data_IF_563078759261
#
_entry.id   IF_563078759261
#
_cell.length_a   1.000
_cell.length_b   1.000
_cell.length_c   1.000
_cell.angle_alpha   90.00
_cell.angle_beta   90.00
_cell.angle_gamma   90.00
#
_symmetry.space_group_name_H-M   'P 1'
#
loop_
_entity.id
_entity.type
_entity.pdbx_description
1 polymer ?
#
# COMPACT_ATOMS: atom_id res chain seq x y z
N UNK A 1 9.89 -13.53 -39.62
CA UNK A 1 10.31 -12.41 -38.89
C UNK A 1 9.64 -11.60 -37.42
N UNK A 2 9.99 -12.26 -36.72
CA UNK A 2 9.73 -11.97 -35.01
C UNK A 2 10.16 -10.40 -34.69
N UNK A 3 9.02 -9.65 -34.36
CA UNK A 3 9.00 -8.69 -33.33
C UNK A 3 9.25 -8.61 -32.38
N UNK A 4 10.48 -8.60 -31.88
CA UNK A 4 10.72 -8.75 -30.14
C UNK A 4 10.03 -7.53 -29.89
N UNK A 5 9.17 -7.73 -29.02
CA UNK A 5 8.74 -6.57 -28.14
C UNK A 5 9.59 -5.61 -27.54
N UNK A 6 9.99 -4.60 -27.22
CA UNK A 6 10.59 -3.73 -26.82
C UNK A 6 10.66 -3.72 -25.62
N UNK A 7 11.61 -3.81 -24.73
CA UNK A 7 12.12 -4.09 -23.42
C UNK A 7 11.30 -2.84 -22.04
N UNK A 8 11.55 -1.59 -23.07
CA UNK A 8 10.64 -0.37 -22.85
C UNK A 8 9.50 -0.94 -22.35
N UNK A 9 8.91 -0.82 -23.43
CA UNK A 9 7.36 -0.86 -23.29
C UNK A 9 6.49 -1.47 -22.15
N UNK A 10 7.35 -3.06 -21.83
CA UNK A 10 7.16 -3.59 -21.11
C UNK A 10 7.10 -3.10 -19.27
N UNK A 11 7.91 -2.29 -19.01
CA UNK A 11 8.20 -1.23 -17.84
C UNK A 11 7.56 -0.16 -17.82
N UNK A 12 7.23 0.32 -18.59
CA UNK A 12 5.95 1.27 -19.25
C UNK A 12 4.89 0.77 -18.45
N UNK A 13 4.16 -0.27 -19.17
CA UNK A 13 2.77 -0.92 -18.41
C UNK A 13 2.79 -1.19 -17.45
N UNK A 14 3.89 -1.59 -17.10
CA UNK A 14 3.94 -2.34 -15.51
C UNK A 14 4.07 -1.01 -14.46
N UNK A 15 4.71 -0.09 -14.68
CA UNK A 15 4.33 0.88 -13.68
C UNK A 15 3.23 1.38 -13.84
N UNK A 16 2.29 1.55 -15.08
CA UNK A 16 0.91 2.31 -15.03
C UNK A 16 0.36 0.90 -14.17
N UNK A 17 -0.08 0.29 -14.54
CA UNK A 17 -0.56 -1.38 -13.71
C UNK A 17 -0.19 -1.02 -12.04
N UNK A 18 0.55 -0.95 -11.51
CA UNK A 18 1.14 -0.75 -10.09
C UNK A 18 0.70 0.63 -9.67
N UNK A 19 1.02 2.03 -10.43
CA UNK A 19 0.29 3.51 -10.25
C UNK A 19 -1.06 3.20 -10.33
N UNK A 20 -1.96 2.50 -10.90
CA UNK A 20 -3.65 2.89 -11.08
C UNK A 20 -4.03 1.96 -9.50
N UNK A 21 -2.96 0.47 -9.46
CA UNK A 21 -3.55 -0.09 -8.65
C UNK A 21 -3.70 0.40 -6.73
N UNK A 22 -2.40 0.85 -7.09
CA UNK A 22 -1.68 1.23 -5.53
C UNK A 22 -2.06 3.09 -4.99
N UNK A 23 -2.08 3.61 -5.98
CA UNK A 23 -2.27 5.51 -5.85
C UNK A 23 -3.37 5.57 -4.88
N UNK A 24 -4.51 5.37 -5.29
CA UNK A 24 -6.09 6.13 -4.46
C UNK A 24 -6.06 5.37 -2.85
N UNK A 25 -5.26 3.79 -2.54
CA UNK A 25 -4.95 3.23 -1.34
C UNK A 25 -3.76 3.91 -0.73
N UNK A 26 -2.56 4.35 -1.10
CA UNK A 26 -1.75 5.17 -0.35
C UNK A 26 -2.10 6.20 -0.17
N UNK A 27 -3.10 7.11 -0.81
CA UNK A 27 -3.34 8.07 -0.69
C UNK A 27 -4.14 8.05 0.40
N UNK A 28 -5.33 6.80 0.62
CA UNK A 28 -6.16 7.25 1.79
C UNK A 28 -5.09 6.78 3.24
N UNK A 29 -4.44 5.99 2.88
CA UNK A 29 -3.74 5.68 4.01
C UNK A 29 -2.88 6.99 4.65
N UNK A 30 -2.50 7.42 3.70
CA UNK A 30 -1.61 9.18 3.91
C UNK A 30 -2.77 10.08 4.43
N UNK A 31 -4.05 10.06 4.30
CA UNK A 31 -4.54 10.53 4.94
C UNK A 31 -5.50 10.42 6.16
N UNK A 32 -5.29 9.62 6.63
CA UNK A 32 -5.06 9.04 7.97
C UNK A 32 -4.29 9.64 9.08
N UNK A 33 -3.65 10.43 8.42
CA UNK A 33 -2.69 10.94 9.26
C UNK A 33 -2.06 12.19 8.55
N UNK A 34 -2.32 12.93 7.59
CA UNK A 34 -2.40 14.50 7.19
C UNK A 34 -3.23 14.92 6.94
N UNK A 35 -3.37 16.39 7.64
CA UNK A 35 -4.24 17.11 7.61
C UNK A 35 -6.00 17.10 6.18
N UNK A 36 -5.03 17.72 5.41
CA UNK A 36 -5.22 17.89 4.21
C UNK A 36 -5.15 16.56 3.20
N UNK A 37 -6.11 16.96 2.26
CA UNK A 37 -6.41 15.54 1.26
C UNK A 37 -4.71 16.22 0.28
N UNK A 38 -4.99 17.77 -0.22
CA UNK A 38 -4.26 17.71 -0.91
C UNK A 38 -2.47 17.59 -0.56
N UNK A 39 -2.40 17.51 1.00
CA UNK A 39 -0.61 17.25 1.46
C UNK A 39 -0.86 16.01 1.73
N UNK A 40 -2.10 14.53 1.36
CA UNK A 40 -1.86 13.47 1.03
C UNK A 40 -1.79 12.91 -0.27
N UNK A 41 -2.37 13.44 -1.05
CA UNK A 41 -1.91 13.49 -2.70
C UNK A 41 -0.64 13.62 -3.01
N UNK A 42 -0.08 15.13 -2.77
CA UNK A 42 0.95 14.99 -2.92
C UNK A 42 2.17 14.83 -2.49
N UNK A 43 2.08 13.86 -1.25
CA UNK A 43 3.22 13.11 -0.69
C UNK A 43 3.11 12.08 -1.54
N UNK A 44 1.85 11.26 -1.98
CA UNK A 44 1.69 9.90 -2.19
C UNK A 44 2.36 10.20 -4.00
N UNK A 45 2.00 11.28 -4.19
CA UNK A 45 2.50 11.66 -5.99
C UNK A 45 4.02 11.80 -5.93
N UNK A 46 4.99 12.32 -4.97
CA UNK A 46 6.04 12.23 -4.86
C UNK A 46 6.79 11.27 -5.07
N UNK A 47 5.97 9.89 -3.56
CA UNK A 47 6.84 8.66 -3.62
C UNK A 47 6.48 7.50 -4.95
N UNK A 48 5.28 7.89 -5.70
CA UNK A 48 5.44 7.11 -7.11
C UNK A 48 6.41 7.99 -8.27
N UNK A 49 6.78 9.20 -7.83
CA UNK A 49 7.95 10.04 -9.19
C UNK A 49 9.11 9.06 -8.77
N UNK A 50 9.55 9.08 -7.28
CA UNK A 50 10.69 8.76 -6.31
C UNK A 50 10.58 7.19 -7.43
N UNK A 51 9.91 6.20 -6.81
CA UNK A 51 9.62 5.00 -7.53
C UNK A 51 9.63 5.02 -9.30
N UNK A 52 9.31 5.91 -10.22
CA UNK A 52 9.77 5.77 -11.44
C UNK A 52 11.02 6.41 -11.58
N UNK A 53 11.58 7.04 -11.13
CA UNK A 53 12.68 7.49 -10.89
C UNK A 53 14.08 6.32 -11.08
N UNK A 54 13.64 5.61 -9.98
CA UNK A 54 14.13 4.28 -9.49
C UNK A 54 13.82 2.74 -9.52
N UNK A 55 12.89 3.20 -11.16
CA UNK A 55 12.24 1.52 -11.24
C UNK A 55 12.92 0.63 -11.67
N UNK A 56 14.32 0.66 -11.83
CA UNK A 56 15.49 -0.31 -11.81
C UNK A 56 15.18 -1.09 -10.44
N UNK A 57 14.41 -0.63 -9.24
CA UNK A 57 14.38 -1.34 -8.00
C UNK A 57 13.39 -2.43 -8.17
N UNK A 58 12.16 -2.28 -8.97
CA UNK A 58 11.09 -2.84 -9.15
C UNK A 58 11.33 -4.29 -9.81
N UNK A 59 12.72 -4.61 -10.42
CA UNK A 59 13.24 -5.66 -11.42
C UNK A 59 13.91 -6.34 -10.12
N UNK A 60 14.15 -5.85 -9.06
CA UNK A 60 14.98 -6.56 -7.98
C UNK A 60 14.20 -7.10 -6.74
N UNK A 61 13.44 -7.73 -7.40
CA UNK A 61 12.07 -8.47 -6.37
C UNK A 61 11.71 -7.48 -5.18
N UNK A 62 11.56 -5.72 -4.81
CA UNK A 62 11.39 -5.39 -3.96
C UNK A 62 10.18 -5.61 -3.49
N UNK A 63 9.87 -5.76 -2.24
CA UNK A 63 8.76 -5.91 -1.83
C UNK A 63 7.68 -4.47 -1.96
N UNK A 64 7.18 -4.19 -2.99
CA UNK A 64 6.59 -2.90 -3.12
C UNK A 64 5.78 -2.04 -2.07
N UNK A 65 5.09 -3.15 -1.97
CA UNK A 65 4.19 -2.80 -0.67
C UNK A 65 4.72 -2.07 0.55
N UNK A 66 5.57 -2.59 0.85
CA UNK A 66 5.82 -2.44 2.14
C UNK A 66 7.36 -1.47 1.99
N UNK A 67 8.12 -1.39 0.47
CA UNK A 67 8.60 0.12 0.51
C UNK A 67 7.19 1.18 0.24
N UNK A 68 6.48 1.51 -0.54
CA UNK A 68 5.79 2.45 -0.53
C UNK A 68 4.91 2.73 1.18
N UNK A 69 4.56 1.74 1.88
CA UNK A 69 4.14 1.79 3.01
C UNK A 69 5.24 2.35 3.72
N UNK A 70 6.61 2.12 3.72
CA UNK A 70 7.42 2.97 4.67
C UNK A 70 7.76 4.31 3.98
N UNK A 71 8.10 4.05 2.75
CA UNK A 71 8.35 5.40 2.48
C UNK A 71 7.01 6.64 2.28
N UNK A 72 5.90 5.83 2.12
CA UNK A 72 5.06 6.94 2.82
C UNK A 72 4.70 7.46 4.20
N UNK A 73 4.83 6.60 5.48
CA UNK A 73 4.85 6.78 6.42
C UNK A 73 5.73 8.08 6.93
N UNK A 74 7.19 7.34 6.32
CA UNK A 74 8.27 8.61 6.66
C UNK A 74 7.86 10.18 6.02
N UNK A 75 7.56 9.65 4.82
CA UNK A 75 7.07 11.25 4.30
C UNK A 75 5.70 12.10 5.19
N UNK A 76 4.77 11.54 5.13
CA UNK A 76 4.20 11.97 6.46
C UNK A 76 4.95 12.72 7.70
N UNK A 77 6.05 11.84 8.37
CA UNK A 77 6.11 12.13 9.37
C UNK A 77 7.14 13.28 9.40
N UNK A 78 7.56 13.16 8.45
CA UNK A 78 8.70 14.54 7.99
C UNK A 78 7.79 15.78 7.62
N UNK A 79 6.64 15.68 6.99
CA UNK A 79 6.14 16.78 6.37
C UNK A 79 5.11 17.18 8.04
N UNK A 80 4.51 16.13 8.73
CA UNK A 80 3.94 16.64 10.39
C UNK A 80 4.88 17.35 11.32
N UNK A 81 6.60 16.63 10.86
CA UNK A 81 7.40 18.05 11.84
C UNK A 81 7.52 19.18 11.43
N UNK A 82 7.38 18.83 10.11
CA UNK A 82 7.97 20.24 9.26
C UNK A 82 6.78 21.58 9.29
N UNK A 83 5.33 21.06 9.41
CA UNK A 83 3.84 21.87 9.40
C UNK A 83 4.31 22.77 10.98
N UNK A 84 4.95 21.39 12.12
CA UNK A 84 4.86 21.83 13.68
C UNK A 84 6.01 22.91 13.72
N UNK A 85 7.16 23.11 13.14
CA UNK A 85 8.01 23.96 12.98
C UNK A 85 7.84 24.98 12.69
N UNK A 86 7.00 25.26 11.04
CA UNK A 86 6.60 26.26 10.58
C UNK A 86 5.34 27.55 11.27
N UNK A 87 4.79 26.50 11.70
CA UNK A 87 3.45 27.05 13.25
C UNK A 87 3.83 27.09 14.21
N UNK A 88 4.82 26.65 14.57
CA UNK A 88 5.24 27.31 16.18
C UNK A 88 6.26 28.54 15.84
N UNK A 89 6.52 28.67 14.76
CA UNK A 89 7.18 30.06 14.47
C UNK A 89 5.99 31.36 13.98
N UNK A 90 4.93 30.72 13.46
CA UNK A 90 3.94 31.65 12.83
C UNK A 90 2.87 32.35 13.82
N UNK A 91 3.05 32.40 14.86
CA UNK A 91 2.09 33.02 15.84
C UNK A 91 0.93 32.07 16.66
N UNK A 92 0.32 32.42 17.58
CA UNK A 92 -0.37 31.73 18.63
C UNK A 92 -1.64 31.56 18.00
N UNK A 93 -2.28 31.95 17.22
CA UNK A 93 -3.91 32.14 16.89
C UNK A 93 -4.32 31.17 16.39
N UNK A 94 -3.51 29.76 15.79
CA UNK A 94 -3.73 28.41 15.18
C UNK A 94 -3.40 27.58 16.40
N UNK A 95 -4.37 27.10 17.39
CA UNK A 95 -3.66 26.55 18.54
C UNK A 95 -4.36 25.08 18.40
N UNK A 96 -5.34 25.28 17.60
CA UNK A 96 -6.45 23.73 17.49
C UNK A 96 -5.61 23.53 16.50
N UNK A 97 -5.20 23.91 15.41
CA UNK A 97 -4.43 23.02 13.87
C UNK A 97 -3.09 22.76 14.87
N UNK A 98 -2.01 23.15 15.51
CA UNK A 98 -1.23 22.55 16.15
C UNK A 98 -1.37 21.33 17.02
N UNK A 99 -2.33 21.82 17.67
CA UNK A 99 -2.87 20.08 18.58
C UNK A 99 -3.07 18.90 17.37
N UNK A 100 -3.87 19.24 16.34
CA UNK A 100 -4.21 18.33 15.32
C UNK A 100 -3.30 17.85 15.09
N UNK A 101 -2.09 18.50 14.54
CA UNK A 101 -0.96 18.52 14.08
C UNK A 101 -0.19 17.43 15.48
N UNK A 102 0.35 17.75 16.47
CA UNK A 102 0.77 16.70 17.26
C UNK A 102 0.21 15.58 17.64
N UNK A 103 -1.36 15.61 17.86
CA UNK A 103 -2.20 13.98 17.96
C UNK A 103 -1.61 13.41 16.84
N UNK A 104 -1.85 13.67 15.26
CA UNK A 104 -1.43 13.20 14.42
C UNK A 104 -0.35 12.58 14.19
N UNK A 105 0.86 13.13 14.60
CA UNK A 105 2.63 12.68 14.94
C UNK A 105 2.27 11.94 15.63
N UNK A 106 1.85 12.12 16.92
CA UNK A 106 1.90 11.31 17.97
C UNK A 106 1.30 10.48 17.77
N UNK A 107 0.06 9.72 17.04
CA UNK A 107 -0.80 9.16 16.49
C UNK A 107 0.20 8.17 15.75
N UNK A 108 1.04 8.82 14.45
CA UNK A 108 2.05 8.04 13.46
C UNK A 108 3.43 7.57 14.57
N UNK A 109 3.60 7.77 15.32
CA UNK A 109 4.79 7.86 15.80
C UNK A 109 4.77 6.42 17.28
N UNK A 110 3.41 6.45 17.89
CA UNK A 110 3.18 5.42 18.21
C UNK A 110 3.00 4.30 17.17
N UNK A 111 2.34 4.32 16.45
CA UNK A 111 2.27 3.18 15.26
C UNK A 111 3.52 2.71 15.05
N UNK A 112 3.69 1.77 15.58
CA UNK A 112 5.15 0.91 15.68
C UNK A 112 6.13 0.96 14.96
N UNK A 113 8.09 1.78 15.52
CA UNK A 113 8.98 2.00 14.31
C UNK A 113 9.21 0.62 13.61
N UNK A 114 8.87 -0.37 14.40
CA UNK A 114 9.22 -2.04 14.48
C UNK A 114 8.45 -3.02 13.12
N UNK A 115 7.35 -2.31 13.38
CA UNK A 115 6.43 -2.83 12.35
C UNK A 115 6.12 -2.91 10.86
N UNK A 116 7.41 -1.54 10.65
CA UNK A 116 7.74 -1.28 9.11
C UNK A 116 8.76 -1.57 8.45
N UNK A 117 9.80 -2.54 9.22
CA UNK A 117 10.93 -2.98 7.92
C UNK A 117 10.79 -3.80 7.31
N UNK A 118 11.07 -3.15 6.07
CA UNK A 118 10.53 -3.93 4.63
C UNK A 118 10.56 -5.77 5.25
N UNK A 119 11.57 -6.05 6.29
CA UNK A 119 11.53 -7.41 6.56
C UNK A 119 10.21 -7.98 7.68
N UNK A 120 10.04 -7.06 7.88
CA UNK A 120 9.05 -7.58 8.96
C UNK A 120 7.20 -7.24 8.63
N UNK A 121 7.03 -6.28 7.53
CA UNK A 121 5.86 -6.36 6.68
C UNK A 121 5.69 -7.37 6.05
N UNK A 122 7.05 -8.07 5.31
CA UNK A 122 6.91 -9.10 4.78
C UNK A 122 7.35 -10.69 5.57
N UNK A 123 7.63 -10.62 6.46
CA UNK A 123 7.01 -11.72 7.32
C UNK A 123 5.70 -11.62 7.97
N UNK A 124 4.86 -10.21 7.97
CA UNK A 124 3.47 -10.31 8.76
C UNK A 124 2.64 -10.75 7.15
N UNK A 125 2.47 -9.99 6.28
CA UNK A 125 2.03 -10.59 4.94
C UNK A 125 2.11 -12.09 4.34
N UNK A 126 3.52 -12.45 4.54
CA UNK A 126 3.47 -13.79 4.21
C UNK A 126 3.34 -14.80 5.61
N UNK A 127 2.81 -14.24 6.63
CA UNK A 127 2.40 -15.06 7.92
C UNK A 127 0.67 -15.63 7.72
N UNK A 128 0.31 -14.22 6.88
CA UNK A 128 -0.80 -13.64 7.07
C UNK A 128 -1.34 -14.80 5.51
N UNK A 129 -0.76 -14.89 4.54
CA UNK A 129 -1.06 -15.50 3.84
C UNK A 129 -0.61 -17.22 3.72
N UNK A 130 0.08 -17.49 4.66
CA UNK A 130 0.52 -18.87 5.45
C UNK A 130 -0.82 -19.40 6.03
N UNK A 131 -1.64 -18.52 6.35
CA UNK A 131 -2.96 -19.09 7.01
C UNK A 131 -3.70 -19.72 5.94
N UNK A 132 -3.73 -19.24 4.57
CA UNK A 132 -4.88 -19.56 3.50
C UNK A 132 -4.29 -20.59 2.81
N UNK A 133 -5.56 -21.89 2.27
CA UNK A 133 -4.63 -22.90 1.93
C UNK A 133 -4.08 -22.44 0.44
N UNK A 134 -3.32 -23.40 -0.50
CA UNK A 134 -3.21 -23.04 -1.39
C UNK A 134 -3.75 -22.49 -2.74
N UNK A 135 -5.07 -23.65 -2.74
CA UNK A 135 -5.68 -23.00 -3.79
C UNK A 135 -6.62 -20.91 -3.30
N UNK A 136 -6.79 -20.78 -2.36
CA UNK A 136 -7.09 -19.80 -1.37
C UNK A 136 -5.98 -18.24 -2.13
N UNK A 137 -4.49 -18.75 -1.58
CA UNK A 137 -3.78 -18.16 -1.61
C UNK A 137 -3.68 -17.48 -3.27
N UNK A 138 -3.85 -18.78 -4.11
CA UNK A 138 -3.30 -18.38 -5.47
C UNK A 138 -4.83 -17.39 -6.27
N UNK A 139 -5.45 -18.03 -5.97
CA UNK A 139 -7.01 -16.92 -6.04
C UNK A 139 -7.07 -15.47 -5.61
N UNK A 140 -6.24 -15.20 -4.06
CA UNK A 140 -5.94 -14.61 -3.75
C UNK A 140 -4.96 -13.37 -4.23
N UNK A 141 -3.85 -14.22 -5.05
CA UNK A 141 -3.09 -13.54 -5.32
C UNK A 141 -2.91 -12.83 -6.88
N UNK A 142 -3.89 -13.87 -7.88
CA UNK A 142 -4.05 -13.46 -8.99
C UNK A 142 -4.92 -12.30 -9.32
N UNK A 143 -5.87 -11.99 -8.01
CA UNK A 143 -6.78 -11.31 -8.09
C UNK A 143 -6.88 -9.77 -7.84
N UNK A 144 -5.31 -10.12 -6.96
CA UNK A 144 -5.26 -8.49 -5.82
C UNK A 144 -3.76 -8.25 -5.80
N UNK A 145 -2.92 -9.23 -6.85
CA UNK A 145 -1.24 -8.59 -6.99
C UNK A 145 -1.41 -8.43 -8.36
N UNK A 146 -1.61 -9.52 -9.10
CA UNK A 146 -2.30 -10.12 -10.61
C UNK A 146 -2.91 -8.79 -10.85
N UNK A 147 -3.93 -8.09 -10.42
CA UNK A 147 -4.76 -7.52 -10.77
C UNK A 147 -6.20 -8.12 -12.46
N UNK A 148 -6.06 -9.41 -11.90
CA UNK A 148 -6.89 -10.28 -12.98
C UNK A 148 -8.10 -9.94 -12.12
N UNK A 149 -8.94 -10.25 -13.65
CA UNK A 149 -10.66 -10.29 -13.70
C UNK A 149 -10.79 -11.78 -13.00
N UNK A 150 -12.14 -11.85 -12.33
CA UNK A 150 -12.46 -12.94 -11.54
C UNK A 150 -12.78 -13.81 -13.05
N UNK A 151 -13.42 -13.53 -13.96
CA UNK A 151 -13.82 -14.15 -15.06
C UNK A 151 -12.26 -15.16 -15.80
N UNK A 152 -11.25 -13.95 -15.71
CA UNK A 152 -9.84 -14.76 -16.14
C UNK A 152 -9.22 -15.74 -15.75
N UNK A 153 -9.59 -15.15 -14.06
CA UNK A 153 -8.90 -16.57 -13.01
C UNK A 153 -9.82 -17.45 -12.94
N UNK A 154 -11.20 -17.40 -13.30
CA UNK A 154 -12.05 -18.91 -13.49
C UNK A 154 -11.64 -19.74 -14.74
N UNK A 155 -11.33 -19.36 -15.90
CA UNK A 155 -11.03 -19.86 -16.72
C UNK A 155 -9.51 -20.87 -16.79
N UNK A 156 -8.43 -18.97 -16.58
CA UNK A 156 -7.21 -20.27 -15.62
C UNK A 156 -7.05 -21.26 -15.05
N UNK A 157 -8.10 -21.06 -13.90
CA UNK A 157 -7.74 -22.21 -13.29
C UNK A 157 -8.87 -23.11 -13.17
N UNK A 158 -9.33 -23.28 -14.33
CA UNK A 158 -11.04 -24.11 -14.87
C UNK A 158 -11.46 -23.91 -13.34
N UNK A 159 -12.20 -23.04 -13.14
CA UNK A 159 -13.22 -23.16 -11.36
C UNK A 159 -14.50 -21.84 -11.71
N UNK A 160 -15.77 -22.10 -11.40
CA UNK A 160 -16.81 -21.53 -11.34
C UNK A 160 -15.75 -19.93 -10.75
N UNK A 161 -16.77 -18.39 -11.37
CA UNK A 161 -16.75 -17.45 -10.47
C UNK A 161 -17.09 -17.49 -8.97
N UNK A 162 -18.28 -17.77 -8.64
CA UNK A 162 -18.64 -18.36 -7.54
C UNK A 162 -17.71 -19.36 -6.56
N UNK A 163 -17.03 -19.94 -6.95
CA UNK A 163 -15.33 -20.34 -6.50
C UNK A 163 -14.64 -19.23 -6.11
N UNK A 164 -14.27 -18.56 -6.88
CA UNK A 164 -13.36 -17.54 -6.85
C UNK A 164 -14.23 -16.74 -5.40
N UNK A 165 -15.07 -15.98 -5.68
CA UNK A 165 -15.83 -15.51 -4.66
C UNK A 165 -16.08 -16.23 -3.07
N UNK A 166 -16.20 -17.31 -3.24
CA UNK A 166 -16.15 -18.06 -1.74
C UNK A 166 -14.82 -18.00 -1.25
N UNK A 167 -13.45 -17.87 -2.22
CA UNK A 167 -12.49 -18.51 -1.82
C UNK A 167 -11.62 -16.84 -1.22
N UNK A 168 -12.23 -16.05 -2.07
CA UNK A 168 -11.58 -14.34 -1.61
C UNK A 168 -13.05 -13.81 -0.11
N UNK A 169 -13.80 -14.56 0.13
CA UNK A 169 -14.28 -14.35 1.47
C UNK A 169 -14.10 -14.81 2.50
N UNK A 170 -12.98 -16.33 1.93
CA UNK A 170 -12.38 -17.10 3.21
C UNK A 170 -10.99 -16.39 3.30
N UNK A 171 -10.46 -15.80 2.02
CA UNK A 171 -9.54 -15.43 2.36
C UNK A 171 -9.44 -13.76 3.19
N UNK A 172 -10.49 -12.98 3.32
CA UNK A 172 -10.71 -12.15 3.62
C UNK A 172 -10.60 -12.12 5.00
N UNK A 173 -11.79 -13.15 5.58
CA UNK A 173 -11.96 -13.27 7.06
C UNK A 173 -10.74 -13.66 7.79
N UNK A 174 -9.89 -14.75 7.59
CA UNK A 174 -8.72 -15.25 7.76
C UNK A 174 -7.34 -14.00 7.98
N UNK A 175 -7.45 -12.92 6.58
CA UNK A 175 -6.41 -12.42 6.77
C UNK A 175 -6.99 -11.04 7.93
N UNK A 176 -8.28 -10.77 8.15
CA UNK A 176 -9.02 -10.17 9.17
C UNK A 176 -8.30 -10.69 10.28
N UNK A 177 -8.51 -11.68 10.79
CA UNK A 177 -7.73 -12.14 12.00
C UNK A 177 -6.55 -12.33 12.37
N UNK A 178 -5.75 -12.73 11.21
CA UNK A 178 -4.43 -12.39 11.56
C UNK A 178 -3.69 -11.15 11.41
N UNK A 179 -3.98 -10.17 10.79
CA UNK A 179 -4.00 -8.49 10.45
C UNK A 179 -4.95 -7.51 11.57
N UNK A 180 -5.33 -8.11 12.29
CA UNK A 180 -6.30 -6.98 13.40
C UNK A 180 -5.58 -6.22 14.33
N UNK A 181 -4.47 -6.19 14.29
CA UNK A 181 -3.53 -5.45 15.34
C UNK A 181 -2.60 -4.90 14.36
N UNK A 182 -2.50 -5.03 12.68
CA UNK A 182 -1.91 -4.17 11.70
C UNK A 182 -3.25 -3.09 11.12
N UNK A 183 -3.81 -2.42 11.50
CA UNK A 183 -5.18 -2.04 11.17
C UNK A 183 -4.68 -1.40 9.31
N UNK A 184 -3.84 -0.46 9.26
CA UNK A 184 -3.52 -0.02 7.86
C UNK A 184 -3.27 -1.32 7.07
N UNK A 185 -2.52 -2.02 7.31
CA UNK A 185 -1.99 -2.97 6.26
C UNK A 185 -3.19 -4.34 5.73
N UNK A 186 -4.15 -4.25 7.11
CA UNK A 186 -5.51 -4.72 6.69
C UNK A 186 -6.58 -3.88 5.94
N UNK A 187 -6.55 -2.43 6.12
CA UNK A 187 -7.41 -1.73 5.20
C UNK A 187 -6.95 -1.73 4.03
N UNK A 188 -5.36 -1.72 3.94
CA UNK A 188 -5.07 -2.12 2.50
C UNK A 188 -5.29 -3.75 1.73
N UNK A 189 -5.29 -4.73 2.23
CA UNK A 189 -5.28 -5.42 1.90
C UNK A 189 -7.15 -5.85 1.60
N UNK A 190 -8.04 -5.14 2.32
CA UNK A 190 -9.86 -4.89 2.22
C UNK A 190 -9.92 -4.63 0.61
N UNK A 191 -8.96 -3.59 0.91
CA UNK A 191 -9.35 -2.00 -0.23
C UNK A 191 -8.60 -2.09 -1.75
N UNK A 192 -7.92 -3.31 -1.34
CA UNK A 192 -7.39 -4.33 -2.81
C UNK A 192 -8.40 -5.02 -3.49
#
# INVERSE_FOLDING_TARGET
MKIKAFPEQREETRFEDIYLSYFSKMKYFAKEYVISEEDAENIVQDVFVELWENKEMLNMHMNLIAYLFTTIKNKCLNHLRHKLVVQETASKLQEEYTISLRMNLDSLEAFDNNLFSDQDIEKIISRALDTLSEKCRTIFIMSKIEGKKQKEIAQELNISINTIETQMGIAYKKLRIELKDYFPILLFILCL
#
